data_IF_214726214903
#
_entry.id   IF_214726214903
#
_cell.length_a   1.000
_cell.length_b   1.000
_cell.length_c   1.000
_cell.angle_alpha   90.00
_cell.angle_beta   90.00
_cell.angle_gamma   90.00
#
_symmetry.space_group_name_H-M   'P 1'
#
loop_
_entity.id
_entity.type
_entity.pdbx_description
1 polymer ?
#
# COMPACT_ATOMS: atom_id res chain seq x y z
N UNK A 1 4.56 16.37 -15.26
CA UNK A 1 5.28 15.29 -14.83
C UNK A 1 4.66 14.31 -14.22
N UNK A 2 5.21 13.49 -13.78
CA UNK A 2 4.77 11.54 -13.47
C UNK A 2 4.29 12.31 -11.98
N UNK A 3 4.38 12.77 -11.06
CA UNK A 3 4.48 13.65 -9.86
C UNK A 3 3.30 14.27 -9.87
N UNK A 4 2.78 15.09 -10.61
CA UNK A 4 1.49 15.90 -11.10
C UNK A 4 0.36 14.87 -10.86
N UNK A 5 0.55 13.54 -11.24
CA UNK A 5 -0.55 12.13 -11.14
C UNK A 5 -0.89 12.30 -9.78
N UNK A 6 0.69 11.66 -9.42
CA UNK A 6 0.07 11.45 -7.67
C UNK A 6 -0.39 12.85 -6.78
N UNK A 7 0.06 13.74 -6.64
CA UNK A 7 -0.41 15.00 -6.28
C UNK A 7 -1.92 15.48 -6.85
N UNK A 8 -2.35 15.21 -7.78
CA UNK A 8 -3.57 15.26 -7.66
C UNK A 8 -4.60 14.03 -7.79
N UNK A 9 -4.16 12.54 -7.63
CA UNK A 9 -4.83 11.74 -6.91
C UNK A 9 -4.85 11.88 -5.37
N UNK A 10 -4.16 12.71 -4.53
CA UNK A 10 -4.21 12.75 -3.51
C UNK A 10 -4.85 14.00 -3.43
N UNK A 11 -5.34 15.19 -3.82
CA UNK A 11 -5.90 16.22 -3.61
C UNK A 11 -7.18 15.78 -4.08
N UNK A 12 -7.63 15.18 -4.83
CA UNK A 12 -8.91 14.17 -4.80
C UNK A 12 -9.31 13.10 -3.76
N UNK A 13 -8.65 13.28 -2.96
CA UNK A 13 -9.32 12.35 -1.95
C UNK A 13 -8.97 10.78 -1.83
N UNK A 14 -7.09 10.61 -2.86
CA UNK A 14 -6.71 9.03 -2.86
C UNK A 14 -6.04 9.77 -1.45
N UNK A 15 -5.41 8.60 -0.63
CA UNK A 15 -4.28 8.32 0.46
C UNK A 15 -3.10 7.93 -0.04
N UNK A 16 -1.67 8.61 0.08
CA UNK A 16 -0.38 7.81 -0.39
C UNK A 16 0.19 7.40 0.89
N UNK A 17 0.70 6.43 1.36
CA UNK A 17 1.64 5.47 2.12
C UNK A 17 3.02 5.78 1.43
N UNK A 18 4.06 6.64 2.06
CA UNK A 18 5.44 6.39 1.98
C UNK A 18 6.25 5.62 2.81
N UNK A 19 6.47 4.63 2.39
CA UNK A 19 7.53 3.55 3.25
C UNK A 19 9.01 3.74 3.05
N UNK A 20 8.96 4.40 2.32
CA UNK A 20 11.24 4.58 2.02
C UNK A 20 10.98 6.22 2.33
N UNK A 21 12.43 6.42 2.47
CA UNK A 21 13.40 8.26 2.35
C UNK A 21 13.01 8.32 0.71
N UNK A 22 13.70 9.55 0.35
CA UNK A 22 13.79 10.51 -0.46
C UNK A 22 13.16 9.79 -1.83
N UNK A 23 12.02 10.36 -1.31
CA UNK A 23 10.95 9.80 -2.24
C UNK A 23 10.67 10.75 -3.41
N UNK A 24 10.13 10.50 -4.62
CA UNK A 24 9.99 11.49 -5.68
C UNK A 24 11.47 12.08 -6.38
N UNK A 25 12.00 10.82 -6.40
CA UNK A 25 14.28 11.33 -6.49
C UNK A 25 14.08 11.29 -8.26
N UNK A 26 13.44 11.07 -9.14
CA UNK A 26 13.70 11.29 -10.05
C UNK A 26 12.51 11.06 -11.37
N UNK A 27 12.09 11.73 -12.39
CA UNK A 27 11.37 11.77 -13.27
C UNK A 27 12.15 10.98 -14.43
N UNK A 28 11.94 10.04 -15.23
CA UNK A 28 11.82 9.20 -16.45
C UNK A 28 10.69 9.84 -17.50
N UNK A 29 10.94 9.85 -18.62
CA UNK A 29 10.01 9.66 -19.91
C UNK A 29 10.52 8.23 -20.50
N UNK A 30 9.14 7.72 -20.92
CA UNK A 30 9.31 6.45 -21.52
C UNK A 30 8.88 6.63 -22.98
N UNK A 31 9.62 6.38 -23.71
CA UNK A 31 9.40 6.40 -25.50
C UNK A 31 9.41 5.04 -26.02
N UNK A 32 7.67 4.60 -26.50
CA UNK A 32 6.95 3.71 -27.13
C UNK A 32 7.70 3.13 -28.36
N UNK A 33 8.37 4.13 -29.10
CA UNK A 33 9.04 4.21 -30.34
C UNK A 33 10.07 3.40 -30.06
N UNK A 34 10.94 2.78 -29.52
CA UNK A 34 12.21 2.49 -29.03
C UNK A 34 12.43 2.00 -27.75
N UNK A 35 11.63 1.50 -26.99
CA UNK A 35 10.92 1.16 -25.95
C UNK A 35 12.37 1.27 -24.76
N UNK A 36 12.55 2.80 -24.80
CA UNK A 36 13.59 3.15 -24.01
C UNK A 36 13.06 3.67 -23.26
N UNK A 37 13.60 3.86 -21.37
CA UNK A 37 13.51 4.69 -20.63
C UNK A 37 14.87 6.30 -20.48
N UNK A 38 14.47 6.91 -20.15
CA UNK A 38 15.52 7.89 -20.28
C UNK A 38 15.32 9.34 -18.91
N UNK A 39 16.57 9.37 -18.02
CA UNK A 39 16.19 10.56 -17.27
C UNK A 39 15.92 11.69 -17.34
N UNK A 40 14.80 12.34 -17.14
CA UNK A 40 14.14 14.05 -17.53
C UNK A 40 15.30 14.60 -16.57
N UNK A 41 14.87 14.48 -15.20
CA UNK A 41 15.77 15.29 -14.05
C UNK A 41 15.27 14.41 -13.00
N UNK A 42 16.31 14.37 -11.73
CA UNK A 42 16.08 14.34 -10.21
C UNK A 42 16.66 15.20 -9.32
N UNK A 43 16.70 14.36 -8.65
CA UNK A 43 17.91 15.32 -7.04
C UNK A 43 19.16 14.96 -8.13
N UNK A 44 20.19 16.00 -7.68
CA UNK A 44 21.39 16.23 -8.19
C UNK A 44 21.94 15.98 -9.76
N UNK A 45 20.86 15.34 -10.83
CA UNK A 45 20.98 15.19 -12.29
C UNK A 45 19.65 15.63 -12.93
N UNK A 46 20.18 16.45 -14.34
CA UNK A 46 19.14 16.46 -15.28
C UNK A 46 19.84 15.60 -16.50
N UNK A 47 19.36 15.23 -17.41
CA UNK A 47 19.59 14.74 -18.69
C UNK A 47 19.88 15.67 -19.74
N UNK A 48 21.11 16.10 -20.24
CA UNK A 48 21.42 17.17 -21.30
C UNK A 48 21.34 17.19 -22.55
N UNK A 49 20.65 15.33 -22.89
CA UNK A 49 20.92 15.21 -24.03
C UNK A 49 21.67 13.73 -24.74
N UNK A 50 22.80 14.06 -23.37
CA UNK A 50 24.37 13.02 -23.90
C UNK A 50 24.06 12.04 -22.52
N UNK A 51 23.98 12.83 -21.54
CA UNK A 51 24.11 12.01 -20.23
C UNK A 51 23.11 12.48 -19.09
N UNK A 52 23.55 12.50 -18.10
CA UNK A 52 23.26 12.94 -16.33
C UNK A 52 24.16 13.90 -16.03
N UNK A 53 23.95 15.34 -16.10
CA UNK A 53 24.86 16.04 -15.33
C UNK A 53 24.09 17.19 -14.23
N UNK A 54 25.08 17.39 -13.63
CA UNK A 54 25.02 17.95 -12.07
C UNK A 54 23.89 19.29 -12.24
N UNK A 55 22.71 18.50 -11.16
CA UNK A 55 21.55 19.89 -11.16
C UNK A 55 21.20 20.43 -10.03
N UNK A 56 20.02 21.20 -9.72
CA UNK A 56 19.61 20.92 -8.89
C UNK A 56 19.88 20.08 -7.25
N UNK A 57 20.12 19.92 -6.32
CA UNK A 57 20.31 18.99 -4.89
C UNK A 57 18.40 18.51 -4.79
N UNK A 58 17.94 19.33 -4.64
CA UNK A 58 16.33 18.67 -4.45
C UNK A 58 15.28 19.28 -5.58
N UNK A 59 14.71 18.88 -6.25
CA UNK A 59 14.19 19.13 -7.46
C UNK A 59 12.89 19.79 -7.55
N UNK A 60 11.85 19.19 -6.11
CA UNK A 60 10.81 19.96 -5.70
C UNK A 60 10.87 20.52 -4.18
N UNK A 61 11.69 20.44 -3.83
CA UNK A 61 11.79 21.28 -2.30
C UNK A 61 10.59 22.16 -1.88
N UNK A 62 9.94 22.74 -2.55
CA UNK A 62 8.40 23.43 -2.31
C UNK A 62 7.83 22.80 -2.39
N UNK A 63 7.48 22.47 -3.35
CA UNK A 63 6.39 21.38 -3.48
C UNK A 63 6.08 19.98 -2.93
N UNK A 64 7.17 19.54 -3.01
CA UNK A 64 7.24 18.30 -1.55
C UNK A 64 6.53 18.75 -0.40
N UNK A 65 7.05 19.90 0.16
CA UNK A 65 6.88 20.58 1.67
C UNK A 65 5.18 20.90 1.34
N UNK A 66 4.49 21.79 0.48
CA UNK A 66 3.56 21.34 0.42
C UNK A 66 2.47 20.23 0.39
N UNK A 67 2.78 19.23 -0.67
CA UNK A 67 1.40 18.12 -0.52
C UNK A 67 2.33 16.69 0.43
N UNK A 68 3.32 16.45 0.49
CA UNK A 68 4.19 15.47 1.05
C UNK A 68 4.15 15.63 2.64
N UNK A 69 4.63 17.28 2.76
CA UNK A 69 4.71 17.44 3.91
C UNK A 69 6.96 17.79 4.30
N UNK A 70 7.60 16.89 3.68
CA UNK A 70 8.82 16.84 3.88
C UNK A 70 9.49 16.82 2.74
N UNK A 71 11.14 17.13 2.61
CA UNK A 71 11.70 17.15 1.88
C UNK A 71 12.66 16.14 2.16
N UNK A 72 13.94 15.86 1.25
CA UNK A 72 15.04 15.39 1.62
C UNK A 72 16.15 15.34 2.64
N UNK A 73 16.31 14.49 3.62
CA UNK A 73 17.61 14.94 4.48
C UNK A 73 19.07 14.34 3.92
N UNK A 74 19.42 15.05 3.03
CA UNK A 74 20.69 15.18 2.69
C UNK A 74 22.04 14.68 3.53
N UNK A 75 21.61 13.45 4.78
CA UNK A 75 23.10 12.85 5.70
C UNK A 75 22.96 12.04 4.62
N UNK A 76 24.81 12.03 4.41
CA UNK A 76 25.40 10.75 4.05
C UNK A 76 25.31 9.87 4.48
N UNK A 77 24.87 8.50 4.29
CA UNK A 77 24.30 7.10 5.34
C UNK A 77 26.00 6.73 5.73
N UNK A 78 27.00 6.91 5.26
CA UNK A 78 28.14 6.64 6.34
C UNK A 78 28.67 7.48 7.30
N UNK A 79 27.76 8.33 8.11
CA UNK A 79 27.75 9.03 8.77
C UNK A 79 27.31 8.72 9.87
N UNK A 80 28.10 8.24 10.58
CA UNK A 80 27.75 7.16 11.97
C UNK A 80 27.52 8.56 13.30
N UNK A 81 27.40 9.53 13.16
CA UNK A 81 26.90 10.32 14.03
C UNK A 81 25.23 11.07 14.06
N UNK A 82 24.56 10.36 13.11
CA UNK A 82 23.52 10.05 13.38
C UNK A 82 22.24 9.57 14.62
N UNK A 83 21.77 10.21 15.72
CA UNK A 83 21.28 9.65 16.54
C UNK A 83 19.49 9.76 16.89
N UNK A 84 19.34 8.53 16.81
CA UNK A 84 17.58 8.58 17.01
C UNK A 84 17.58 8.38 18.55
N UNK A 85 17.12 9.40 19.16
CA UNK A 85 16.52 9.23 20.84
C UNK A 85 14.99 8.38 20.59
N UNK A 86 14.15 8.58 20.02
CA UNK A 86 13.13 7.58 19.65
C UNK A 86 12.81 6.55 18.74
N UNK A 87 13.60 5.64 19.05
CA UNK A 87 14.01 4.98 17.54
C UNK A 87 13.12 2.97 18.02
N UNK A 88 11.68 3.33 18.37
CA UNK A 88 10.80 1.80 18.52
C UNK A 88 11.39 0.69 17.32
N UNK A 89 11.82 1.11 16.44
CA UNK A 89 12.10 0.03 15.23
C UNK A 89 13.59 -0.26 15.40
N UNK A 90 14.32 -0.05 15.92
CA UNK A 90 15.73 0.10 16.25
C UNK A 90 16.22 0.36 14.76
N UNK A 91 16.17 1.58 14.05
CA UNK A 91 16.54 1.38 12.47
C UNK A 91 17.95 2.15 12.83
N UNK A 92 18.59 2.11 11.81
CA UNK A 92 20.06 2.52 11.71
C UNK A 92 19.78 3.74 10.37
N UNK A 93 20.55 4.63 10.57
CA UNK A 93 20.48 5.70 9.77
C UNK A 93 21.06 5.16 8.44
N UNK A 94 20.47 5.83 7.15
CA UNK A 94 20.66 5.25 5.90
C UNK A 94 20.07 6.30 4.98
N UNK A 95 18.71 6.72 4.81
CA UNK A 95 18.27 7.77 4.10
C UNK A 95 16.98 8.00 4.94
N UNK A 96 16.75 9.41 5.10
CA UNK A 96 15.59 10.01 6.32
C UNK A 96 14.77 10.98 5.07
N UNK A 97 13.43 11.47 5.82
CA UNK A 97 12.82 12.69 5.04
C UNK A 97 12.55 13.84 6.87
N UNK A 98 12.94 14.85 6.82
CA UNK A 98 12.80 15.85 7.39
C UNK A 98 11.18 16.64 6.79
N UNK A 99 10.56 16.14 8.25
CA UNK A 99 8.92 17.65 8.42
C UNK A 99 9.18 19.11 7.90
N UNK A 100 8.75 19.31 6.66
CA UNK A 100 9.30 20.82 6.55
C UNK A 100 7.96 21.68 7.04
N UNK A 101 6.63 20.85 6.76
CA UNK A 101 5.73 21.66 6.39
C UNK A 101 4.84 21.50 8.05
N UNK A 102 4.59 22.83 8.50
CA UNK A 102 4.28 23.00 9.75
C UNK A 102 2.79 21.99 10.00
N UNK A 103 2.19 22.00 9.23
CA UNK A 103 0.34 21.61 9.28
C UNK A 103 0.88 19.86 9.42
N UNK A 104 1.47 19.30 9.07
CA UNK A 104 2.02 18.07 9.54
C UNK A 104 1.83 17.55 10.31
N UNK A 105 0.73 16.49 10.37
CA UNK A 105 0.47 15.78 12.21
C UNK A 105 1.44 14.31 12.45
N UNK A 106 2.22 14.84 13.21
CA UNK A 106 3.50 14.00 13.47
C UNK A 106 2.78 12.59 14.33
N UNK A 107 2.89 11.31 14.11
CA UNK A 107 2.86 10.09 14.87
C UNK A 107 3.90 9.78 15.70
N UNK A 108 5.07 9.79 14.88
CA UNK A 108 6.28 9.07 15.74
C UNK A 108 7.47 10.83 15.71
N UNK A 109 7.57 11.00 16.33
CA UNK A 109 8.83 11.47 16.24
C UNK A 109 10.69 11.33 16.77
N UNK A 110 10.77 10.95 15.59
CA UNK A 110 12.61 10.15 15.77
C UNK A 110 13.27 11.02 16.73
N UNK A 111 13.25 11.67 17.16
CA UNK A 111 14.30 12.94 17.98
C UNK A 111 15.30 12.62 16.96
N UNK A 112 15.34 12.95 16.06
CA UNK A 112 17.00 12.89 14.94
C UNK A 112 17.73 14.18 15.57
N UNK A 113 19.17 13.57 15.79
CA UNK A 113 20.40 14.67 16.03
C UNK A 113 21.26 14.04 15.14
N UNK A 114 21.90 15.35 14.40
CA UNK A 114 23.62 14.48 13.90
C UNK A 114 24.33 16.06 14.36
N UNK A 115 25.73 15.77 14.36
CA UNK A 115 26.65 17.21 14.22
C UNK A 115 26.29 17.85 12.90
N UNK A 116 26.50 19.19 12.73
CA UNK A 116 26.62 20.28 11.62
C UNK A 116 27.63 19.70 10.71
N UNK A 117 26.99 19.25 9.38
CA UNK A 117 27.60 18.40 8.53
C UNK A 117 28.07 19.09 7.59
N UNK A 118 29.60 19.14 6.99
CA UNK A 118 30.31 19.95 6.55
C UNK A 118 29.84 19.60 4.82
N UNK A 119 29.86 18.22 4.29
CA UNK A 119 29.39 17.75 3.06
C UNK A 119 27.60 18.53 2.68
N UNK A 120 27.09 18.64 4.05
CA UNK A 120 25.71 19.38 3.30
C UNK A 120 25.53 20.77 4.31
N UNK A 121 25.97 21.72 3.52
CA UNK A 121 25.83 22.85 4.12
C UNK A 121 24.59 23.61 4.21
N UNK A 122 23.61 23.13 3.28
CA UNK A 122 22.45 23.61 3.18
C UNK A 122 21.20 22.80 3.90
N UNK A 123 21.74 21.71 4.68
CA UNK A 123 20.88 20.86 5.60
C UNK A 123 20.37 21.52 6.81
N UNK A 124 19.15 21.24 7.46
CA UNK A 124 18.84 22.12 9.15
C UNK A 124 19.54 21.24 9.70
N UNK A 125 20.41 21.88 10.80
CA UNK A 125 21.05 21.31 12.02
C UNK A 125 19.50 21.06 13.30
N UNK A 126 18.63 21.15 12.94
CA UNK A 126 17.58 20.21 13.66
C UNK A 126 16.34 20.19 12.82
N UNK A 127 16.97 19.41 11.85
CA UNK A 127 15.44 18.97 11.12
C UNK A 127 15.10 17.90 12.00
N UNK A 128 13.54 17.52 11.89
CA UNK A 128 12.46 16.83 12.61
C UNK A 128 12.16 15.58 11.39
N UNK A 129 12.69 14.61 11.78
CA UNK A 129 12.83 13.23 11.13
C UNK A 129 11.50 12.61 12.41
N UNK A 130 10.74 12.59 11.42
CA UNK A 130 9.19 11.73 11.71
C UNK A 130 8.60 10.79 10.99
N UNK A 131 7.73 9.90 11.77
CA UNK A 131 6.61 9.17 10.66
C UNK A 131 5.55 10.20 11.10
N UNK A 132 4.95 10.61 9.94
CA UNK A 132 3.60 12.05 10.24
C UNK A 132 2.50 11.50 8.61
N UNK A 133 1.71 12.52 9.13
CA UNK A 133 0.03 12.35 8.31
C UNK A 133 0.33 13.83 7.76
N UNK A 134 0.13 14.07 6.63
CA UNK A 134 -0.21 15.28 6.25
C UNK A 134 -1.49 15.39 5.45
N UNK A 135 -2.22 16.26 5.67
CA UNK A 135 -3.95 16.44 4.28
C UNK A 135 -3.12 17.24 3.28
N UNK A 136 -4.08 16.96 2.42
CA UNK A 136 -3.50 17.81 1.03
C UNK A 136 -4.92 17.77 -0.01
N UNK A 137 -5.46 19.06 -0.09
CA UNK A 137 -6.75 18.70 -0.62
C UNK A 137 -8.14 17.92 -0.05
N UNK A 138 -8.26 16.98 -0.40
CA UNK A 138 -9.55 16.20 0.17
C UNK A 138 -8.82 14.86 0.44
N UNK A 139 -7.61 14.40 0.16
CA UNK A 139 -6.64 13.56 0.33
C UNK A 139 -5.55 13.73 1.25
N UNK A 140 -5.13 12.54 2.06
CA UNK A 140 -3.87 13.03 2.70
C UNK A 140 -2.52 12.08 2.48
N UNK A 141 -1.53 12.28 2.74
CA UNK A 141 -0.17 11.63 2.84
C UNK A 141 0.62 10.61 4.21
N UNK A 142 0.72 9.43 4.61
CA UNK A 142 1.47 8.89 5.22
C UNK A 142 2.83 8.75 4.87
N UNK A 143 3.92 9.51 5.70
CA UNK A 143 5.20 9.32 5.55
C UNK A 143 5.75 8.57 6.29
N UNK A 144 6.81 7.62 6.63
CA UNK A 144 7.42 7.29 7.58
C UNK A 144 8.35 7.82 7.94
N UNK A 145 9.23 8.62 7.29
CA UNK A 145 10.17 9.50 7.49
C UNK A 145 11.48 9.39 7.21
N UNK A 146 11.80 7.49 7.60
CA UNK A 146 12.85 6.67 7.09
C UNK A 146 13.07 5.39 5.98
N UNK A 147 14.19 5.20 5.60
CA UNK A 147 14.44 4.14 4.73
C UNK A 147 13.10 2.46 5.36
N UNK A 148 12.32 2.52 4.86
CA UNK A 148 11.68 1.39 5.66
C UNK A 148 11.87 0.05 4.89
N UNK A 149 12.88 -0.06 3.98
CA UNK A 149 13.82 -1.14 2.97
C UNK A 149 14.08 -2.28 4.39
N UNK A 150 14.89 -1.44 5.14
CA UNK A 150 15.83 -1.97 6.24
C UNK A 150 14.67 -3.03 7.28
N UNK A 151 13.26 -2.51 7.42
CA UNK A 151 12.43 -2.83 8.22
C UNK A 151 11.39 -3.88 7.88
N UNK A 152 11.78 -4.72 7.00
CA UNK A 152 10.86 -5.66 6.40
C UNK A 152 10.56 -6.67 6.90
N UNK A 153 11.70 -7.38 8.38
CA UNK A 153 11.80 -8.08 9.06
C UNK A 153 11.46 -8.24 10.34
N UNK A 154 11.07 -6.46 10.86
CA UNK A 154 11.46 -5.90 12.01
C UNK A 154 9.64 -6.16 12.33
N UNK A 155 9.16 -6.54 13.37
CA UNK A 155 7.96 -7.41 14.03
C UNK A 155 7.49 -5.99 14.63
N UNK A 156 8.10 -5.47 15.43
CA UNK A 156 7.53 -4.42 16.18
C UNK A 156 7.08 -3.10 15.28
N UNK A 157 7.82 -2.80 13.77
CA UNK A 157 7.21 -2.30 12.52
C UNK A 157 6.17 -2.42 12.41
N UNK A 158 6.22 -3.81 11.76
CA UNK A 158 5.28 -4.56 11.15
C UNK A 158 3.86 -4.11 12.13
N UNK A 159 3.72 -4.38 13.06
CA UNK A 159 2.75 -4.07 13.96
C UNK A 159 2.32 -2.95 13.75
N UNK A 160 2.90 -1.53 13.89
CA UNK A 160 2.84 -0.41 14.12
C UNK A 160 2.21 -0.37 12.78
N UNK A 161 2.89 -0.68 11.47
CA UNK A 161 2.07 -0.86 10.31
C UNK A 161 0.96 -1.17 10.23
N UNK A 162 0.52 -2.32 10.27
CA UNK A 162 -0.86 -2.83 10.37
C UNK A 162 -2.07 -2.56 11.60
N UNK A 163 -1.43 -2.27 12.70
CA UNK A 163 -2.16 -1.53 13.72
C UNK A 163 -2.19 -0.03 14.02
N UNK A 164 -1.14 0.59 13.17
CA UNK A 164 -1.54 2.56 13.25
C UNK A 164 -1.68 3.17 11.89
N UNK A 165 -0.68 2.31 11.00
CA UNK A 165 -0.54 3.03 9.45
C UNK A 165 -1.71 3.02 8.49
N UNK A 166 -2.12 1.49 8.42
CA UNK A 166 -3.22 1.02 7.91
C UNK A 166 -4.27 1.41 8.06
N UNK A 167 -4.78 1.50 9.54
CA UNK A 167 -6.00 2.16 9.71
C UNK A 167 -6.12 3.81 9.50
N UNK A 168 -4.73 4.36 10.03
CA UNK A 168 -4.70 5.98 9.73
C UNK A 168 -5.09 5.77 7.90
N UNK A 169 -4.53 5.35 7.20
CA UNK A 169 -4.78 5.43 5.40
C UNK A 169 -6.00 4.94 5.03
N UNK A 170 -7.12 3.82 5.53
CA UNK A 170 -7.78 3.19 5.03
C UNK A 170 -9.22 3.62 5.48
N UNK A 171 -9.08 3.66 7.07
CA UNK A 171 -9.74 4.01 7.92
C UNK A 171 -9.61 2.68 9.07
N UNK A 172 -10.39 2.80 10.23
CA UNK A 172 -10.49 0.93 10.94
C UNK A 172 -10.30 0.25 10.00
N UNK A 173 -9.78 -1.13 10.63
CA UNK A 173 -10.11 -2.30 9.86
C UNK A 173 -11.24 -2.53 10.02
N UNK A 174 -11.88 -2.77 8.66
CA UNK A 174 -13.45 -3.01 8.60
C UNK A 174 -13.80 -4.63 9.33
N UNK A 175 -14.55 -4.24 10.49
CA UNK A 175 -15.04 -5.53 11.21
C UNK A 175 -15.29 -6.17 10.68
N UNK A 176 -15.23 -7.56 10.76
CA UNK A 176 -16.20 -8.65 10.35
C UNK A 176 -17.33 -8.64 9.58
N UNK A 177 -18.22 -8.18 10.74
CA UNK A 177 -19.07 -6.88 10.24
C UNK A 177 -19.48 -6.09 9.60
N UNK A 178 -18.49 -5.42 9.26
CA UNK A 178 -18.78 -4.08 8.34
C UNK A 178 -18.56 -4.81 7.12
N UNK A 179 -17.47 -5.61 7.20
CA UNK A 179 -16.93 -6.22 5.80
C UNK A 179 -18.39 -7.14 5.05
N UNK A 180 -18.88 -8.03 5.96
CA UNK A 180 -19.85 -8.39 5.49
C UNK A 180 -20.79 -7.77 5.28
N UNK A 181 -21.18 -6.40 5.68
CA UNK A 181 -22.59 -5.98 5.62
C UNK A 181 -21.84 -5.20 4.36
N UNK A 182 -20.73 -4.72 3.62
CA UNK A 182 -20.50 -3.93 2.89
C UNK A 182 -20.91 -4.91 1.49
N UNK A 183 -20.24 -6.15 2.25
CA UNK A 183 -20.08 -7.10 0.78
C UNK A 183 -21.93 -7.79 0.36
N UNK A 184 -22.52 -7.43 1.44
CA UNK A 184 -23.67 -8.11 1.56
C UNK A 184 -24.90 -7.26 0.65
N UNK A 185 -24.25 -5.97 1.17
CA UNK A 185 -24.84 -4.87 -0.21
C UNK A 185 -24.79 -5.41 -2.05
N UNK A 186 -23.84 -6.06 -2.26
CA UNK A 186 -23.73 -6.54 -3.19
C UNK A 186 -23.39 -7.89 -3.76
N UNK A 187 -23.65 -9.02 -3.05
CA UNK A 187 -23.91 -10.23 -2.87
C UNK A 187 -24.71 -11.31 -2.51
N UNK A 188 -25.41 -11.98 -3.36
CA UNK A 188 -26.34 -13.02 -2.93
C UNK A 188 -25.74 -13.24 -1.69
N UNK A 189 -26.17 -13.13 -0.38
CA UNK A 189 -25.48 -13.58 0.70
C UNK A 189 -26.30 -15.16 1.53
N UNK A 190 -26.80 -16.19 0.59
CA UNK A 190 -27.41 -17.06 0.87
C UNK A 190 -26.77 -18.03 0.04
N UNK A 191 -25.65 -18.58 0.89
CA UNK A 191 -24.88 -20.17 0.25
C UNK A 191 -25.07 -21.33 0.17
N UNK A 192 -27.03 -21.23 0.46
CA UNK A 192 -27.63 -22.62 1.13
C UNK A 192 -27.73 -22.90 -0.10
N UNK A 193 -28.24 -22.01 -1.31
CA UNK A 193 -28.23 -22.47 -2.56
C UNK A 193 -27.67 -21.13 -3.89
N UNK A 194 -26.78 -20.76 -4.63
CA UNK A 194 -26.88 -19.76 -5.38
C UNK A 194 -27.47 -20.43 -6.28
N UNK A 195 -28.81 -19.14 -7.47
CA UNK A 195 -28.94 -19.32 -8.57
C UNK A 195 -29.09 -18.09 -9.60
N UNK A 196 -28.41 -18.36 -10.21
CA UNK A 196 -27.99 -17.41 -11.23
C UNK A 196 -28.15 -17.62 -13.12
N UNK A 197 -28.76 -16.91 -13.56
CA UNK A 197 -28.84 -16.76 -15.07
C UNK A 197 -27.88 -16.63 -16.11
N UNK A 198 -27.96 -18.09 -16.99
CA UNK A 198 -27.49 -17.99 -18.11
C UNK A 198 -26.61 -16.90 -18.88
N UNK A 199 -25.06 -16.59 -19.35
CA UNK A 199 -25.06 -15.15 -19.77
C UNK A 199 -24.15 -15.83 -21.08
N UNK A 200 -24.62 -16.83 -21.11
CA UNK A 200 -24.29 -17.57 -22.97
C UNK A 200 -24.83 -19.43 -22.50
N UNK A 201 -23.89 -19.40 -24.01
CA UNK A 201 -23.97 -21.14 -23.80
C UNK A 201 -23.28 -21.95 -23.06
N UNK A 202 -22.12 -21.46 -23.04
CA UNK A 202 -21.00 -21.76 -21.40
C UNK A 202 -21.26 -21.70 -20.04
N UNK A 203 -22.72 -20.77 -19.94
CA UNK A 203 -23.37 -20.98 -18.49
C UNK A 203 -22.45 -18.66 -17.97
N UNK A 204 -22.49 -19.49 -16.72
CA UNK A 204 -22.43 -18.03 -16.19
C UNK A 204 -21.34 -18.01 -15.15
N UNK A 205 -20.27 -16.44 -15.35
CA UNK A 205 -19.23 -16.49 -13.93
C UNK A 205 -20.40 -16.02 -12.86
N UNK A 206 -19.62 -17.19 -11.72
CA UNK A 206 -20.72 -17.09 -10.38
C UNK A 206 -19.46 -16.52 -9.71
N UNK A 207 -19.38 -15.25 -8.90
CA UNK A 207 -18.99 -15.22 -7.38
C UNK A 207 -19.87 -15.03 -6.65
N UNK A 208 -19.35 -16.06 -5.50
CA UNK A 208 -19.66 -16.50 -3.90
C UNK A 208 -18.79 -16.20 -2.72
N UNK A 209 -19.39 -16.09 -1.52
CA UNK A 209 -18.94 -16.60 -0.26
C UNK A 209 -18.28 -17.43 -0.01
N UNK A 210 -17.84 -18.18 0.77
CA UNK A 210 -16.75 -19.15 1.70
C UNK A 210 -18.12 -19.42 2.58
N UNK A 211 -18.62 -20.44 2.74
CA UNK A 211 -19.31 -21.03 3.64
C UNK A 211 -18.75 -20.90 5.29
N UNK A 212 -19.65 -19.90 5.85
CA UNK A 212 -19.41 -19.64 7.03
C UNK A 212 -18.95 -20.78 8.56
N UNK A 213 -19.06 -21.89 7.98
CA UNK A 213 -18.68 -22.93 8.87
C UNK A 213 -17.36 -23.71 8.66
N UNK A 214 -16.32 -23.05 7.79
CA UNK A 214 -15.23 -23.65 7.57
C UNK A 214 -14.60 -22.12 7.90
N UNK A 215 -14.76 -21.36 8.34
CA UNK A 215 -13.98 -20.06 8.93
C UNK A 215 -13.95 -20.37 9.88
N UNK A 216 -12.97 -19.93 10.42
CA UNK A 216 -12.23 -20.09 11.83
C UNK A 216 -11.66 -18.29 12.06
N UNK A 217 -11.85 -17.80 12.82
CA UNK A 217 -11.97 -16.11 13.62
C UNK A 217 -10.38 -15.81 13.84
N UNK A 218 -9.44 -17.36 13.83
CA UNK A 218 -8.15 -17.08 14.23
C UNK A 218 -7.16 -16.99 13.18
N UNK A 219 -7.50 -16.80 11.69
CA UNK A 219 -6.50 -16.38 10.84
C UNK A 219 -5.45 -17.43 10.67
N UNK A 220 -5.78 -18.84 11.05
CA UNK A 220 -5.37 -19.88 11.34
C UNK A 220 -5.44 -21.15 9.55
N UNK A 221 -6.63 -20.81 8.86
CA UNK A 221 -6.80 -21.62 7.67
C UNK A 221 -7.22 -20.47 6.63
N UNK A 222 -6.80 -21.43 5.36
CA UNK A 222 -7.51 -21.00 3.85
C UNK A 222 -7.80 -21.69 3.36
N UNK A 223 -9.89 -21.68 3.36
CA UNK A 223 -10.39 -22.52 2.88
C UNK A 223 -10.47 -22.21 1.27
N UNK A 224 -9.93 -23.43 0.43
CA UNK A 224 -10.00 -23.80 -0.93
C UNK A 224 -11.40 -24.29 -1.43
N UNK A 225 -12.17 -24.23 -2.28
CA UNK A 225 -13.26 -24.07 -3.05
C UNK A 225 -12.94 -24.72 -4.48
N UNK A 226 -13.37 -25.63 -5.04
CA UNK A 226 -13.62 -26.12 -6.29
C UNK A 226 -15.08 -26.39 -6.57
N UNK A 227 -15.48 -25.28 -8.03
CA UNK A 227 -14.51 -24.52 -8.94
C UNK A 227 -14.74 -23.27 -7.93
N UNK A 228 -13.57 -22.31 -7.95
CA UNK A 228 -13.01 -21.33 -7.51
C UNK A 228 -14.39 -20.24 -7.48
N UNK A 229 -14.60 -19.47 -7.00
CA UNK A 229 -15.34 -18.01 -6.79
C UNK A 229 -14.83 -17.70 -8.09
N UNK A 230 -15.70 -17.06 -8.77
CA UNK A 230 -15.27 -16.04 -9.79
C UNK A 230 -15.16 -16.83 -11.39
N UNK A 231 -15.41 -18.55 -10.93
CA UNK A 231 -15.11 -19.65 -12.38
C UNK A 231 -16.51 -19.39 -13.28
N UNK A 232 -16.75 -19.95 -14.44
CA UNK A 232 -17.89 -19.91 -15.49
C UNK A 232 -18.12 -21.18 -14.61
N UNK A 233 -19.47 -21.24 -14.00
CA UNK A 233 -20.33 -22.76 -14.52
C UNK A 233 -21.14 -22.62 -15.01
N UNK A 234 -21.21 -23.88 -15.71
CA UNK A 234 -22.14 -24.27 -16.71
C UNK A 234 -23.47 -24.48 -16.41
N UNK A 235 -24.28 -24.57 -17.60
CA UNK A 235 -26.13 -24.46 -17.51
C UNK A 235 -26.27 -25.78 -16.39
N UNK A 236 -26.65 -25.72 -15.84
CA UNK A 236 -27.41 -26.87 -14.91
C UNK A 236 -26.90 -26.66 -12.96
N UNK A 237 -26.75 -27.63 -12.51
CA UNK A 237 -26.36 -27.93 -11.05
C UNK A 237 -24.74 -28.34 -11.18
N UNK A 238 -23.62 -27.48 -10.46
CA UNK A 238 -22.73 -27.62 -10.11
C UNK A 238 -22.09 -27.72 -8.92
N UNK A 239 -21.91 -28.50 -7.97
CA UNK A 239 -21.56 -29.10 -6.97
C UNK A 239 -20.18 -27.95 -6.10
N UNK A 240 -20.83 -27.17 -5.30
CA UNK A 240 -18.66 -26.37 -5.10
C UNK A 240 -18.43 -27.05 -3.93
N UNK A 241 -17.33 -27.80 -3.83
CA UNK A 241 -16.80 -28.21 -2.24
C UNK A 241 -15.46 -27.57 -2.37
N UNK A 242 -15.87 -27.05 -0.88
CA UNK A 242 -14.72 -26.37 -0.01
C UNK A 242 -14.30 -27.01 1.48
N UNK A 243 -12.91 -26.60 0.94
CA UNK A 243 -11.77 -27.82 1.77
C UNK A 243 -11.20 -26.39 2.62
N UNK A 244 -10.89 -26.80 4.17
CA UNK A 244 -10.65 -26.36 5.34
C UNK A 244 -8.94 -27.03 6.02
N UNK A 245 -7.83 -27.11 5.87
CA UNK A 245 -6.84 -27.63 6.71
C UNK A 245 -6.21 -27.02 7.74
N UNK A 246 -6.61 -27.59 8.88
CA UNK A 246 -5.41 -27.36 10.22
C UNK A 246 -3.97 -27.58 9.55
N UNK A 247 -2.94 -26.69 9.55
CA UNK A 247 -1.74 -26.57 9.29
C UNK A 247 -1.85 -27.04 10.64
N UNK A 248 -1.66 -26.90 11.54
CA UNK A 248 -0.89 -26.96 13.23
C UNK A 248 -1.80 -29.13 13.85
N UNK A 249 -2.94 -29.05 13.07
CA UNK A 249 -3.10 -30.57 13.91
C UNK A 249 -3.89 -31.77 12.67
N UNK A 250 -4.08 -31.06 10.96
CA UNK A 250 -4.14 -31.71 10.40
C UNK A 250 -5.50 -32.30 9.73
N UNK A 251 -6.62 -31.58 10.75
CA UNK A 251 -7.86 -31.49 10.77
C UNK A 251 -8.52 -31.11 9.76
N UNK A 252 -8.88 -31.60 8.91
CA UNK A 252 -10.00 -31.05 7.88
C UNK A 252 -11.63 -30.83 7.92
N UNK A 253 -12.00 -29.27 7.56
CA UNK A 253 -13.47 -29.13 7.56
C UNK A 253 -13.48 -29.08 6.15
N UNK A 254 -15.18 -29.89 5.55
CA UNK A 254 -15.33 -29.65 4.58
C UNK A 254 -16.74 -28.89 4.09
N UNK A 255 -16.88 -28.04 3.52
CA UNK A 255 -18.69 -27.88 3.02
C UNK A 255 -18.69 -27.89 1.66
N UNK A 256 -20.33 -28.00 1.62
CA UNK A 256 -20.37 -28.06 0.39
C UNK A 256 -21.85 -27.15 -0.31
N UNK A 257 -21.98 -26.45 -1.06
CA UNK A 257 -23.06 -26.12 -1.85
C UNK A 257 -23.65 -26.14 -3.14
N UNK A 258 -24.83 -25.95 -3.36
CA UNK A 258 -24.75 -25.87 -5.03
C UNK A 258 -24.84 -24.53 -5.50
N UNK A 259 -24.28 -24.26 -6.69
CA UNK A 259 -24.39 -23.37 -7.83
C UNK A 259 -25.45 -23.95 -9.14
N UNK A 260 -26.31 -23.22 -9.22
CA UNK A 260 -27.61 -23.56 -10.16
C UNK A 260 -27.44 -22.67 -11.24
N UNK A 261 -27.29 -22.94 -12.93
CA UNK A 261 -27.32 -21.85 -13.81
C UNK A 261 -28.28 -22.00 -14.67
N UNK A 262 -29.48 -21.22 -14.37
CA UNK A 262 -30.42 -21.73 -15.71
C UNK A 262 -30.04 -20.95 -16.80
N UNK A 263 -30.57 -21.76 -17.98
CA UNK A 263 -31.02 -21.60 -19.26
C UNK A 263 -32.50 -20.25 -19.02
N UNK A 264 -32.16 -19.23 -19.92
CA UNK A 264 -33.05 -18.07 -20.02
C UNK A 264 -33.48 -18.07 -21.03
N UNK A 265 -33.08 -19.35 -22.12
CA UNK A 265 -34.04 -18.94 -23.74
C UNK A 265 -35.17 -19.97 -23.31
N UNK A 266 -35.91 -19.30 -23.92
CA UNK A 266 -37.50 -19.73 -23.51
C UNK A 266 -37.21 -20.77 -24.98
N UNK A 267 -37.58 -21.52 -25.20
CA UNK A 267 -38.21 -22.03 -26.76
C UNK A 267 -39.42 -21.22 -26.95
#
# INVERSE_FOLDING_TARGET
SEYNNLRLFVSNGGTIVFTEANTLFAEVSYNKTNDSITLVKGHYWEFDGKGATPSVIERWLNENKEWTGSNFLDIASNIQSMHFRNNPFNYTHTEEQYVTNPEAKILIDYRASYPKVVQCSTCPVNARVATYQMNYGKGKVIDLGIWGHTLWRNTVFLNYFDNVIIPIALGPPVTEMQYLQKVSSNINNDTSNILVAATGPSGAVVSYLLPSDIINIDGQFIPVCRPPSGSTFPIGETMVKCTATDNANNNTAIATFIVRVEDMISH
#
